data_IF_732290489299
#
_entry.id   IF_732290489299
#
_cell.length_a   1.000
_cell.length_b   1.000
_cell.length_c   1.000
_cell.angle_alpha   90.00
_cell.angle_beta   90.00
_cell.angle_gamma   90.00
#
_symmetry.space_group_name_H-M   'P 1'
#
loop_
_entity.id
_entity.type
_entity.pdbx_description
1 polymer ?
#
# COMPACT_ATOMS: atom_id res chain seq x y z
N UNK A 1 -50.21 13.52 61.69
CA UNK A 1 -49.23 13.73 62.75
C UNK A 1 -49.30 12.51 64.03
N UNK A 2 -50.46 12.22 64.03
CA UNK A 2 -51.37 10.92 64.84
C UNK A 2 -50.41 9.42 64.39
N UNK A 3 -50.80 9.50 62.48
CA UNK A 3 -50.61 8.22 62.32
C UNK A 3 -48.88 7.52 62.14
N UNK A 4 -48.01 8.74 62.50
CA UNK A 4 -46.73 8.62 62.41
C UNK A 4 -46.07 8.39 63.95
N UNK A 5 -46.89 8.69 64.61
CA UNK A 5 -46.57 8.42 66.22
C UNK A 5 -46.92 7.38 66.89
N UNK A 6 -47.96 6.38 66.14
CA UNK A 6 -48.74 5.34 66.24
C UNK A 6 -47.22 4.44 65.70
N UNK A 7 -47.03 4.36 64.46
CA UNK A 7 -46.12 3.61 63.91
C UNK A 7 -44.39 3.87 64.80
N UNK A 8 -43.84 4.63 65.07
CA UNK A 8 -43.38 5.00 65.95
C UNK A 8 -43.68 3.97 67.45
N UNK A 9 -44.57 4.08 67.88
CA UNK A 9 -45.17 3.11 69.03
C UNK A 9 -45.01 1.78 69.02
N UNK A 10 -45.62 1.48 67.90
CA UNK A 10 -45.43 -0.23 67.41
C UNK A 10 -44.66 -0.80 66.98
N UNK A 11 -43.24 -0.33 67.22
CA UNK A 11 -42.01 -0.49 66.76
C UNK A 11 -41.42 -0.89 64.88
N UNK A 12 -42.78 -0.02 64.15
CA UNK A 12 -42.67 -0.01 62.77
C UNK A 12 -41.58 1.04 61.90
N UNK A 13 -41.26 1.85 62.85
CA UNK A 13 -40.38 3.03 62.49
C UNK A 13 -39.51 2.76 63.85
N UNK A 14 -37.95 2.95 63.24
CA UNK A 14 -36.63 3.33 64.00
C UNK A 14 -36.52 4.77 64.12
N UNK A 15 -35.89 5.53 64.66
CA UNK A 15 -35.60 6.82 65.16
C UNK A 15 -34.09 6.86 65.05
N UNK A 16 -33.75 6.77 64.24
CA UNK A 16 -32.22 7.19 63.68
C UNK A 16 -32.32 7.95 62.54
N UNK A 17 -31.03 8.35 62.54
CA UNK A 17 -30.39 9.25 61.13
C UNK A 17 -29.94 8.16 60.51
N UNK A 18 -31.29 7.82 59.31
CA UNK A 18 -30.95 6.86 58.11
C UNK A 18 -31.76 5.82 58.53
N UNK A 19 -32.48 5.32 59.55
CA UNK A 19 -32.85 4.35 59.86
C UNK A 19 -34.21 3.71 58.75
N UNK A 20 -34.91 4.21 57.73
CA UNK A 20 -35.98 4.00 57.31
C UNK A 20 -35.58 3.86 55.90
N UNK A 21 -34.67 4.18 55.45
CA UNK A 21 -33.81 4.37 54.05
C UNK A 21 -34.46 2.85 53.13
N UNK A 22 -35.20 2.22 52.62
CA UNK A 22 -35.80 1.41 51.78
C UNK A 22 -34.62 1.35 50.72
N UNK A 23 -33.86 0.50 50.66
CA UNK A 23 -33.16 0.26 49.58
C UNK A 23 -33.25 0.26 48.03
N UNK A 24 -33.51 1.22 47.49
CA UNK A 24 -32.55 1.21 45.95
C UNK A 24 -32.42 2.27 45.78
N UNK A 25 -31.15 2.59 46.15
CA UNK A 25 -30.18 3.85 45.41
C UNK A 25 -29.34 2.78 43.96
N UNK A 26 -31.03 2.68 42.94
CA UNK A 26 -30.22 2.61 41.70
C UNK A 26 -28.52 3.87 41.59
N UNK A 27 -27.55 3.05 41.24
CA UNK A 27 -26.46 3.56 41.58
C UNK A 27 -26.43 5.35 40.63
N UNK A 28 -26.34 6.45 41.84
CA UNK A 28 -26.52 7.99 41.54
C UNK A 28 -26.19 7.87 40.44
N UNK A 29 -26.62 8.61 39.30
CA UNK A 29 -26.59 9.92 38.70
C UNK A 29 -25.79 11.27 39.32
N UNK A 30 -25.18 11.07 40.41
CA UNK A 30 -24.23 11.75 41.45
C UNK A 30 -23.45 12.84 39.92
N UNK A 31 -23.65 14.01 40.47
CA UNK A 31 -23.26 14.85 39.58
C UNK A 31 -21.59 14.79 39.33
N UNK A 32 -21.40 13.95 39.90
CA UNK A 32 -19.83 13.31 39.83
C UNK A 32 -19.27 12.07 38.68
N UNK A 33 -20.36 11.44 38.48
CA UNK A 33 -20.43 9.93 37.50
C UNK A 33 -20.27 11.14 36.46
N UNK A 34 -20.84 12.13 36.24
CA UNK A 34 -21.55 12.67 34.58
C UNK A 34 -20.20 13.60 34.49
N UNK A 35 -19.76 14.19 35.17
CA UNK A 35 -18.15 14.84 35.41
C UNK A 35 -17.11 14.19 34.91
N UNK A 36 -17.32 12.59 35.72
CA UNK A 36 -15.81 11.64 35.12
C UNK A 36 -16.29 11.80 33.91
N UNK A 37 -17.64 10.55 33.62
CA UNK A 37 -17.82 10.52 31.97
C UNK A 37 -17.54 11.68 31.32
N UNK A 38 -17.70 13.01 31.43
CA UNK A 38 -17.12 13.75 30.48
C UNK A 38 -15.40 14.18 30.59
N UNK A 39 -14.91 13.43 31.32
CA UNK A 39 -13.40 14.16 31.36
C UNK A 39 -12.91 12.67 30.97
N UNK A 40 -13.14 11.59 31.01
CA UNK A 40 -12.90 10.26 30.77
C UNK A 40 -13.68 10.34 29.05
N UNK A 41 -14.07 10.94 29.07
CA UNK A 41 -15.00 11.06 26.76
C UNK A 41 -13.85 12.18 26.56
N UNK A 42 -13.55 13.44 27.06
CA UNK A 42 -12.50 14.17 26.68
C UNK A 42 -11.08 13.43 26.81
N UNK A 43 -11.06 12.80 27.58
CA UNK A 43 -9.61 12.22 27.17
C UNK A 43 -8.82 10.81 26.20
N UNK A 44 -10.33 10.09 26.62
CA UNK A 44 -10.28 9.37 24.99
C UNK A 44 -10.25 9.98 23.69
N UNK A 45 -10.66 11.13 23.57
CA UNK A 45 -11.03 11.94 22.74
C UNK A 45 -9.58 12.17 22.22
N UNK A 46 -8.87 13.03 23.39
CA UNK A 46 -7.51 13.22 22.80
C UNK A 46 -6.39 12.13 22.47
N UNK A 47 -6.57 11.44 23.59
CA UNK A 47 -6.05 9.97 22.89
C UNK A 47 -6.08 9.21 22.10
N UNK A 48 -7.39 9.89 21.49
CA UNK A 48 -7.36 9.42 19.79
C UNK A 48 -7.14 10.29 19.12
N UNK A 49 -6.83 11.44 19.39
CA UNK A 49 -5.76 12.77 18.37
C UNK A 49 -4.37 12.34 18.24
N UNK A 50 -3.83 12.00 19.78
CA UNK A 50 -2.62 11.81 19.59
C UNK A 50 -2.12 10.33 18.95
N UNK A 51 -3.14 9.36 18.91
CA UNK A 51 -2.62 7.93 18.03
C UNK A 51 -2.73 8.67 16.49
N UNK A 52 -3.90 9.04 16.40
CA UNK A 52 -4.15 9.44 14.94
C UNK A 52 -2.72 10.73 14.52
N UNK A 53 -2.55 11.43 14.86
CA UNK A 53 -1.19 12.07 14.71
C UNK A 53 0.09 11.43 14.44
N UNK A 54 -0.03 10.79 15.82
CA UNK A 54 1.53 9.62 15.54
C UNK A 54 1.23 9.03 14.18
N UNK A 55 -0.04 8.29 13.53
CA UNK A 55 -0.22 7.26 12.63
C UNK A 55 -0.03 8.48 11.65
N UNK A 56 -0.06 9.68 11.07
CA UNK A 56 -0.01 10.09 9.99
C UNK A 56 1.39 10.77 9.97
N UNK A 57 2.12 10.85 11.19
CA UNK A 57 3.31 11.53 10.89
C UNK A 57 4.33 10.01 10.90
N UNK A 58 4.00 8.80 10.92
CA UNK A 58 4.36 7.48 10.34
C UNK A 58 4.19 7.32 9.24
N UNK A 59 3.55 7.90 8.65
CA UNK A 59 2.95 7.75 7.14
C UNK A 59 3.58 8.29 6.60
N UNK A 60 3.83 9.73 6.58
CA UNK A 60 4.19 11.19 6.33
C UNK A 60 6.00 10.65 6.29
N UNK A 61 6.32 10.28 7.63
CA UNK A 61 8.04 9.45 7.43
C UNK A 61 8.29 8.59 6.09
N UNK A 62 7.13 7.78 5.98
CA UNK A 62 7.35 6.48 5.11
C UNK A 62 7.32 7.28 3.75
N UNK A 63 6.29 7.76 3.75
CA UNK A 63 5.95 8.44 2.26
C UNK A 63 7.46 9.07 1.77
N UNK A 64 7.86 10.02 2.71
CA UNK A 64 8.88 11.17 2.60
C UNK A 64 10.47 10.31 2.20
N UNK A 65 10.59 9.24 3.32
CA UNK A 65 11.61 8.54 2.66
C UNK A 65 11.63 7.76 1.34
N UNK A 66 10.17 7.35 1.14
CA UNK A 66 9.96 6.46 -0.15
C UNK A 66 10.08 7.61 -1.25
N UNK A 67 9.84 8.55 -1.73
CA UNK A 67 9.53 9.65 -2.45
C UNK A 67 10.76 10.49 -2.37
N UNK A 68 12.08 10.03 -1.92
CA UNK A 68 12.84 11.46 -1.53
C UNK A 68 13.27 12.38 -2.54
N UNK A 69 13.99 13.49 -2.74
CA UNK A 69 14.28 14.08 -3.55
C UNK A 69 13.98 13.42 -5.18
N UNK A 70 15.10 12.69 -5.33
CA UNK A 70 16.03 11.87 -6.52
C UNK A 70 14.74 11.02 -6.85
N UNK A 71 14.18 10.30 -6.32
CA UNK A 71 12.46 9.36 -6.99
C UNK A 71 11.92 10.60 -7.30
N UNK A 72 11.58 11.78 -6.72
CA UNK A 72 10.79 12.59 -7.08
C UNK A 72 10.88 13.05 -8.74
N UNK A 73 12.36 14.06 -8.82
CA UNK A 73 13.02 13.96 -9.79
C UNK A 73 13.31 13.02 -10.73
N UNK A 74 13.40 11.75 -10.78
CA UNK A 74 13.26 10.59 -11.48
C UNK A 74 11.56 10.55 -12.19
N UNK A 75 10.97 10.70 -11.24
CA UNK A 75 8.95 10.84 -11.75
C UNK A 75 8.78 11.48 -12.74
N UNK A 76 9.79 12.66 -12.08
CA UNK A 76 9.20 14.05 -12.95
C UNK A 76 10.22 14.09 -14.72
N UNK A 77 11.01 13.23 -14.65
CA UNK A 77 12.24 13.25 -15.88
C UNK A 77 11.53 12.04 -16.72
N UNK A 78 10.44 11.05 -15.88
CA UNK A 78 9.83 9.74 -16.27
C UNK A 78 8.68 10.20 -17.67
N UNK A 79 8.16 11.50 -17.11
CA UNK A 79 7.22 12.15 -17.71
C UNK A 79 7.42 12.72 -19.43
N UNK A 80 8.36 12.51 -19.30
CA UNK A 80 8.98 12.99 -20.86
C UNK A 80 8.33 12.06 -21.92
N UNK A 81 8.77 10.62 -21.56
CA UNK A 81 8.18 9.58 -21.93
C UNK A 81 6.89 9.40 -22.30
N UNK A 82 5.94 10.03 -21.74
CA UNK A 82 4.15 9.69 -21.38
C UNK A 82 4.06 9.97 -22.63
N UNK A 83 3.60 9.49 -23.50
CA UNK A 83 2.72 9.39 -24.82
C UNK A 83 1.17 10.56 -24.84
N UNK A 84 0.74 10.59 -23.51
CA UNK A 84 -0.63 11.67 -23.31
C UNK A 84 -0.41 12.51 -24.04
N UNK A 85 -1.57 13.50 -24.71
CA UNK A 85 -1.47 14.73 -26.00
C UNK A 85 -0.64 14.39 -26.80
N UNK A 86 -0.55 13.67 -27.15
CA UNK A 86 0.43 13.41 -28.57
C UNK A 86 1.79 13.62 -28.03
N UNK A 87 2.42 12.85 -27.41
CA UNK A 87 3.62 13.21 -26.21
C UNK A 87 4.08 14.87 -26.41
N UNK A 88 3.20 15.48 -25.97
CA UNK A 88 3.71 17.19 -25.56
C UNK A 88 4.59 17.51 -24.56
N UNK A 89 4.85 16.38 -23.75
CA UNK A 89 5.64 16.17 -22.71
C UNK A 89 7.04 16.43 -23.09
N UNK A 90 7.44 15.42 -24.05
CA UNK A 90 8.54 14.98 -25.05
C UNK A 90 9.85 15.53 -24.89
N UNK A 91 10.79 15.43 -24.70
CA UNK A 91 12.17 16.67 -24.53
C UNK A 91 13.36 15.33 -24.04
N UNK A 92 14.07 14.99 -25.13
CA UNK A 92 15.47 14.70 -25.80
C UNK A 92 16.33 15.09 -24.40
N UNK A 93 16.61 16.68 -23.96
CA UNK A 93 17.27 16.65 -23.42
C UNK A 93 16.45 16.02 -21.59
N UNK A 94 15.36 16.50 -21.35
CA UNK A 94 14.76 15.75 -19.65
C UNK A 94 15.14 14.11 -19.76
N UNK A 95 14.77 13.58 -20.98
CA UNK A 95 15.31 12.25 -21.45
C UNK A 95 16.85 12.03 -20.98
N UNK A 96 17.63 12.19 -21.63
CA UNK A 96 19.05 12.25 -21.68
C UNK A 96 19.58 12.58 -20.52
N UNK A 97 18.73 13.37 -19.67
CA UNK A 97 19.55 13.49 -18.00
C UNK A 97 18.11 12.51 -16.77
N UNK A 98 17.81 12.02 -17.36
CA UNK A 98 17.22 10.66 -16.92
C UNK A 98 17.79 9.42 -16.57
N UNK A 99 18.58 9.35 -18.15
CA UNK A 99 19.32 8.04 -17.93
C UNK A 99 20.72 8.39 -17.77
N UNK A 100 21.19 9.35 -17.97
CA UNK A 100 22.71 10.11 -17.00
C UNK A 100 22.64 9.78 -15.84
N UNK A 101 21.66 10.29 -14.99
CA UNK A 101 21.68 10.30 -13.38
C UNK A 101 20.98 8.86 -12.80
N UNK A 102 20.00 8.84 -13.43
CA UNK A 102 19.60 7.49 -12.78
C UNK A 102 19.68 6.36 -13.35
N UNK A 103 19.98 5.95 -14.84
CA UNK A 103 20.67 4.99 -15.27
C UNK A 103 21.95 4.75 -15.72
N UNK A 104 23.01 5.06 -15.32
CA UNK A 104 24.39 5.58 -15.54
C UNK A 104 25.13 3.30 -15.41
N UNK A 105 24.42 2.67 -15.47
CA UNK A 105 25.17 1.58 -15.49
C UNK A 105 24.26 0.72 -16.63
N UNK A 106 23.04 1.58 -16.61
CA UNK A 106 22.10 0.37 -17.67
C UNK A 106 22.97 0.89 -19.02
N UNK A 107 23.38 2.12 -19.04
CA UNK A 107 23.55 2.55 -20.61
C UNK A 107 24.88 2.68 -20.60
N UNK A 108 25.90 2.07 -21.60
CA UNK A 108 27.26 2.48 -22.33
C UNK A 108 27.67 3.80 -22.69
N UNK A 109 28.53 4.73 -22.07
CA UNK A 109 29.29 6.18 -22.63
C UNK A 109 28.70 6.01 -24.13
N UNK A 110 28.85 5.05 -24.87
CA UNK A 110 28.46 5.26 -26.23
C UNK A 110 27.03 5.28 -27.03
N UNK A 111 26.29 4.40 -26.22
CA UNK A 111 25.06 4.60 -26.02
C UNK A 111 24.18 5.99 -25.42
N UNK A 112 24.82 6.61 -24.76
CA UNK A 112 24.35 7.65 -24.05
C UNK A 112 24.45 9.37 -24.94
N UNK A 113 25.84 9.23 -25.84
CA UNK A 113 26.20 9.78 -26.78
C UNK A 113 25.13 10.12 -27.63
N UNK A 114 24.66 8.19 -28.24
CA UNK A 114 23.97 8.34 -29.60
C UNK A 114 22.02 8.15 -29.02
N UNK A 115 22.09 8.11 -27.98
CA UNK A 115 20.34 8.30 -27.36
C UNK A 115 19.81 9.72 -27.87
N UNK A 116 20.68 11.36 -28.03
CA UNK A 116 19.98 11.71 -28.86
C UNK A 116 19.47 11.96 -30.21
N UNK A 117 20.63 11.43 -30.69
CA UNK A 117 19.99 11.41 -31.92
C UNK A 117 18.85 10.16 -32.60
N UNK A 118 19.07 9.12 -31.39
CA UNK A 118 17.96 8.07 -31.69
C UNK A 118 16.17 8.95 -30.96
N UNK A 119 16.57 9.52 -30.20
CA UNK A 119 15.35 9.59 -29.88
C UNK A 119 14.85 10.85 -30.75
N UNK A 120 15.81 11.42 -31.53
CA UNK A 120 15.06 12.44 -33.31
C UNK A 120 14.35 11.58 -33.81
N UNK A 121 15.07 10.88 -33.99
CA UNK A 121 14.78 9.96 -35.15
C UNK A 121 13.19 9.31 -34.55
N UNK A 122 13.13 8.74 -33.36
CA UNK A 122 12.39 7.97 -33.16
C UNK A 122 10.84 9.56 -32.69
N UNK A 123 10.81 10.35 -32.11
CA UNK A 123 9.67 11.53 -32.44
C UNK A 123 9.40 11.71 -33.39
N UNK A 124 10.00 11.86 -34.80
CA UNK A 124 9.54 12.08 -35.97
C UNK A 124 9.01 10.73 -36.78
N UNK A 125 9.08 9.64 -36.23
CA UNK A 125 8.95 8.29 -37.18
C UNK A 125 7.48 8.17 -36.14
N UNK A 126 7.83 7.97 -34.75
CA UNK A 126 6.70 7.33 -34.00
C UNK A 126 5.21 8.74 -34.08
N UNK A 127 5.66 10.08 -33.73
CA UNK A 127 4.34 11.10 -33.59
C UNK A 127 3.71 11.15 -34.92
N UNK A 128 4.10 10.67 -36.06
CA UNK A 128 3.46 10.92 -37.15
C UNK A 128 2.66 9.66 -37.58
N UNK A 129 2.79 8.30 -36.68
CA UNK A 129 2.50 7.04 -37.41
C UNK A 129 1.05 6.66 -37.25
N UNK A 130 0.80 6.21 -38.11
CA UNK A 130 -1.02 5.92 -37.83
C UNK A 130 -1.33 4.99 -36.78
N UNK A 131 -0.55 4.39 -36.28
CA UNK A 131 -0.90 3.28 -34.92
C UNK A 131 -0.52 3.67 -33.80
N UNK A 132 0.17 5.18 -33.94
CA UNK A 132 0.22 5.46 -32.65
C UNK A 132 -0.43 6.78 -31.86
N UNK A 133 -1.69 7.31 -33.02
CA UNK A 133 -2.38 8.58 -32.96
C UNK A 133 -3.20 8.83 -31.19
N UNK A 134 -3.27 7.48 -30.93
CA UNK A 134 -4.45 7.22 -29.78
C UNK A 134 -3.66 6.48 -28.56
N UNK A 135 -2.56 6.85 -28.28
CA UNK A 135 -2.04 5.74 -26.90
C UNK A 135 -2.15 6.90 -25.74
N UNK A 136 -2.39 5.96 -24.54
CA UNK A 136 -3.10 7.25 -23.24
C UNK A 136 -1.44 6.94 -22.19
N UNK A 137 -1.15 5.33 -22.35
CA UNK A 137 -0.20 4.77 -21.73
C UNK A 137 1.20 4.50 -22.06
N UNK A 138 2.09 4.08 -21.04
CA UNK A 138 3.64 3.15 -21.69
C UNK A 138 3.46 1.90 -22.20
N UNK A 139 2.28 1.20 -21.18
CA UNK A 139 2.13 -0.30 -21.22
C UNK A 139 1.60 -0.33 -22.79
N UNK A 140 0.56 0.44 -23.15
CA UNK A 140 0.40 0.28 -24.80
C UNK A 140 1.32 1.38 -25.90
N UNK A 141 2.51 1.94 -25.76
CA UNK A 141 3.08 2.33 -26.18
C UNK A 141 4.20 1.19 -26.35
N UNK A 142 4.54 0.49 -25.24
CA UNK A 142 5.21 -0.75 -25.59
C UNK A 142 4.89 -2.10 -26.49
N UNK A 143 3.75 -2.04 -26.22
CA UNK A 143 3.13 -3.20 -27.16
C UNK A 143 2.76 -2.77 -28.34
N UNK A 144 2.52 -1.42 -28.52
CA UNK A 144 2.99 -1.06 -30.57
C UNK A 144 3.76 -1.10 -30.90
N UNK A 145 5.05 -0.46 -30.31
CA UNK A 145 6.37 -0.99 -30.50
C UNK A 145 6.92 -1.48 -30.87
N UNK A 146 6.68 -3.30 -30.20
CA UNK A 146 6.81 -4.43 -30.50
C UNK A 146 6.01 -4.84 -31.25
N UNK A 147 4.87 -4.92 -31.69
CA UNK A 147 3.91 -5.21 -32.70
C UNK A 147 4.14 -4.30 -34.47
N UNK A 148 5.04 -3.50 -33.96
CA UNK A 148 5.10 -2.57 -34.73
C UNK A 148 6.95 -2.89 -35.91
N UNK A 149 7.34 -3.66 -34.88
CA UNK A 149 8.67 -3.96 -34.87
C UNK A 149 9.45 -2.54 -34.14
N UNK A 150 8.99 -1.78 -34.24
CA UNK A 150 10.01 -0.29 -34.12
C UNK A 150 10.54 -0.62 -32.73
N UNK A 151 10.15 -1.46 -31.81
CA UNK A 151 11.22 -1.81 -30.49
C UNK A 151 12.72 -2.12 -30.66
N UNK A 152 13.00 -2.84 -32.09
CA UNK A 152 14.26 -3.07 -32.96
C UNK A 152 15.21 -2.00 -33.37
N UNK A 153 14.21 -1.34 -33.97
CA UNK A 153 14.95 0.13 -34.87
C UNK A 153 14.86 0.97 -33.69
N UNK A 154 14.64 1.18 -32.92
CA UNK A 154 14.90 1.95 -31.52
C UNK A 154 14.92 1.50 -30.45
N UNK A 155 16.19 0.29 -30.01
CA UNK A 155 16.21 -0.54 -29.02
C UNK A 155 16.91 0.28 -27.96
N UNK A 156 16.99 1.56 -27.62
CA UNK A 156 17.67 2.31 -26.46
C UNK A 156 16.32 3.30 -26.26
N UNK A 157 15.08 3.07 -26.50
CA UNK A 157 14.69 4.10 -26.40
C UNK A 157 13.42 3.35 -26.03
N UNK A 158 13.50 2.05 -26.15
CA UNK A 158 12.63 0.65 -25.96
C UNK A 158 12.99 0.15 -24.87
N UNK A 159 14.18 -0.07 -24.38
CA UNK A 159 15.08 -0.38 -23.38
C UNK A 159 14.64 0.60 -21.98
N UNK A 160 14.47 2.30 -22.36
CA UNK A 160 14.33 2.88 -21.48
C UNK A 160 13.10 2.94 -20.73
N UNK A 161 11.95 2.83 -22.40
CA UNK A 161 10.50 2.62 -21.79
C UNK A 161 10.24 1.58 -20.66
N UNK A 162 10.71 0.44 -20.86
CA UNK A 162 10.98 -0.29 -20.21
C UNK A 162 11.28 -0.64 -18.77
N UNK A 163 12.42 0.10 -18.78
CA UNK A 163 13.39 0.64 -17.42
C UNK A 163 12.22 1.52 -16.63
N UNK A 164 11.84 2.13 -17.00
CA UNK A 164 10.41 3.34 -16.72
C UNK A 164 9.27 2.65 -16.04
N UNK A 165 8.49 1.78 -16.81
CA UNK A 165 7.52 0.86 -16.70
C UNK A 165 8.09 -0.08 -15.15
N UNK A 166 9.16 -0.51 -15.17
CA UNK A 166 9.73 -1.33 -14.06
C UNK A 166 10.14 -0.55 -12.98
N UNK A 167 9.84 0.52 -12.76
CA UNK A 167 10.78 0.96 -11.46
C UNK A 167 9.73 0.51 -10.56
N UNK A 168 10.57 0.64 -9.26
CA UNK A 168 9.21 0.04 -8.04
C UNK A 168 9.01 0.91 -7.58
N UNK A 169 9.01 1.90 -7.99
CA UNK A 169 7.15 3.03 -7.88
C UNK A 169 5.97 2.45 -8.01
N UNK A 170 5.91 1.41 -8.44
CA UNK A 170 4.42 0.77 -8.84
C UNK A 170 4.62 -0.71 -8.39
N UNK A 171 5.88 -1.30 -7.52
CA UNK A 171 5.45 -2.16 -6.48
C UNK A 171 4.87 -2.31 -5.36
N UNK A 172 3.46 -2.42 -4.92
CA UNK A 172 2.75 -2.74 -4.32
C UNK A 172 3.27 -3.92 -3.65
N UNK A 173 3.34 -4.75 -4.64
CA UNK A 173 3.99 -6.14 -4.66
C UNK A 173 5.25 -6.20 -3.70
N UNK A 174 6.33 -5.74 -3.15
CA UNK A 174 7.43 -5.60 -2.66
C UNK A 174 7.04 -4.88 -0.98
N UNK A 175 6.48 -3.63 -0.76
CA UNK A 175 5.85 -3.82 0.28
C UNK A 175 4.91 -4.08 0.62
N UNK A 176 4.33 -4.93 0.35
CA UNK A 176 3.01 -5.94 0.78
C UNK A 176 4.01 -7.43 0.89
N UNK A 177 4.89 -7.96 0.27
CA UNK A 177 6.11 -8.89 0.74
C UNK A 177 6.39 -8.88 2.28
N UNK A 178 7.14 -7.78 2.08
CA UNK A 178 8.19 -7.29 3.37
C UNK A 178 6.66 -7.19 4.54
N UNK A 179 5.47 -6.16 4.11
CA UNK A 179 4.39 -6.49 5.23
C UNK A 179 3.94 -8.01 5.98
N UNK A 180 3.71 -8.76 4.30
CA UNK A 180 3.21 -10.28 4.41
C UNK A 180 4.37 -10.84 5.27
N UNK A 181 5.67 -10.77 5.32
CA UNK A 181 7.32 -11.47 5.99
C UNK A 181 6.88 -10.79 7.70
N UNK A 182 6.50 -9.58 7.45
CA UNK A 182 6.26 -9.37 9.13
C UNK A 182 5.41 -9.96 9.66
N UNK A 183 4.16 -9.81 9.28
CA UNK A 183 2.77 -10.65 9.84
C UNK A 183 3.09 -12.01 9.87
N UNK A 184 4.07 -12.65 8.63
CA UNK A 184 3.93 -13.86 9.08
C UNK A 184 5.07 -14.33 10.09
N UNK A 185 6.07 -13.76 10.30
CA UNK A 185 7.10 -13.74 11.42
C UNK A 185 6.41 -13.38 12.98
N UNK A 186 5.88 -12.47 12.75
CA UNK A 186 5.49 -11.94 13.68
C UNK A 186 4.50 -13.15 14.25
N UNK A 187 3.23 -13.35 13.64
CA UNK A 187 2.27 -14.39 14.15
C UNK A 187 2.25 -15.77 14.53
N UNK A 188 3.51 -16.20 13.76
CA UNK A 188 4.12 -17.62 14.49
C UNK A 188 5.26 -17.57 15.48
N UNK A 189 5.88 -16.42 15.80
CA UNK A 189 6.74 -16.37 16.38
C UNK A 189 8.12 -17.46 16.46
N UNK A 190 8.56 -17.58 15.33
CA UNK A 190 9.39 -18.84 15.64
C UNK A 190 10.70 -18.44 14.34
N UNK A 191 11.76 -18.78 14.71
CA UNK A 191 12.72 -19.25 13.64
C UNK A 191 12.71 -20.11 12.75
N UNK A 192 11.56 -19.57 11.63
CA UNK A 192 11.65 -20.23 10.35
C UNK A 192 11.90 -20.47 9.18
N UNK A 193 12.30 -21.80 8.78
CA UNK A 193 13.64 -21.59 7.70
C UNK A 193 13.22 -21.32 6.43
N UNK A 194 13.85 -20.73 5.56
CA UNK A 194 13.96 -20.09 4.69
C UNK A 194 13.10 -20.49 3.56
N UNK A 195 13.37 -21.76 3.28
CA UNK A 195 12.61 -22.33 2.30
C UNK A 195 11.13 -22.32 2.59
N UNK A 196 10.74 -22.25 3.91
CA UNK A 196 9.39 -22.83 4.22
C UNK A 196 9.04 -20.62 4.07
N UNK A 197 9.75 -19.70 4.71
CA UNK A 197 9.26 -18.83 4.61
C UNK A 197 8.70 -18.47 3.02
N UNK A 198 10.02 -18.64 2.48
CA UNK A 198 10.21 -18.31 0.97
C UNK A 198 8.37 -18.43 0.32
N UNK A 199 8.09 -20.23 0.38
CA UNK A 199 6.52 -20.63 0.41
C UNK A 199 5.99 -20.19 0.71
N UNK A 200 5.65 -19.36 2.21
CA UNK A 200 4.42 -19.10 2.52
C UNK A 200 4.27 -17.63 2.21
N UNK A 201 5.52 -16.66 1.82
CA UNK A 201 5.57 -15.58 1.28
C UNK A 201 4.49 -15.72 -0.40
N UNK A 202 5.15 -16.25 -0.94
CA UNK A 202 4.36 -16.65 -2.19
C UNK A 202 2.95 -16.93 -2.17
N UNK A 203 2.90 -17.79 -1.36
CA UNK A 203 1.20 -18.45 -1.09
C UNK A 203 0.28 -16.21 -1.20
N UNK A 204 0.95 -16.07 0.18
CA UNK A 204 0.39 -15.00 1.03
C UNK A 204 0.54 -13.59 -0.45
N UNK A 205 1.63 -13.31 -1.14
CA UNK A 205 1.44 -12.19 -1.95
C UNK A 205 0.42 -12.50 -3.56
N UNK A 206 0.40 -13.75 -3.34
CA UNK A 206 -0.66 -14.27 -4.73
C UNK A 206 -1.68 -15.16 -4.22
N UNK A 207 -2.30 -14.44 -3.16
CA UNK A 207 -3.07 -15.36 -2.29
C UNK A 207 -4.79 -15.30 -3.44
N UNK A 208 -4.72 -14.26 -4.03
CA UNK A 208 -5.78 -14.02 -4.89
C UNK A 208 -5.91 -15.09 -6.01
N UNK A 209 -4.48 -15.77 -6.96
CA UNK A 209 -4.09 -16.74 -7.87
C UNK A 209 -4.40 -17.37 -6.47
N UNK A 210 -4.04 -18.03 -5.64
CA UNK A 210 -4.04 -19.30 -5.03
C UNK A 210 -5.46 -20.16 -4.62
N UNK A 211 -6.41 -19.00 -4.32
CA UNK A 211 -7.92 -18.84 -3.18
C UNK A 211 -7.96 -19.61 -5.23
N UNK A 212 -7.96 -19.40 -6.43
CA UNK A 212 -8.52 -19.89 -7.24
C UNK A 212 -7.94 -21.81 -7.76
N UNK A 213 -7.17 -21.23 -7.15
CA UNK A 213 -6.48 -23.47 -7.44
C UNK A 213 -7.27 -23.95 -6.19
N UNK A 214 -8.08 -25.19 -6.66
CA UNK A 214 -8.43 -26.23 -6.32
C UNK A 214 -7.97 -26.94 -5.62
N UNK A 215 -8.27 -27.26 -4.05
CA UNK A 215 -6.75 -28.47 -3.42
C UNK A 215 -6.80 -29.97 -3.97
N UNK A 216 -8.18 -29.89 -4.39
CA UNK A 216 -8.85 -31.47 -4.83
C UNK A 216 -7.97 -31.53 -6.27
N UNK A 217 -7.81 -30.58 -7.47
CA UNK A 217 -7.16 -30.48 -8.53
C UNK A 217 -5.73 -30.55 -8.24
N UNK A 218 -5.36 -29.79 -7.25
CA UNK A 218 -3.86 -30.34 -6.93
C UNK A 218 -3.31 -31.84 -6.52
N UNK A 219 -4.16 -32.15 -5.77
CA UNK A 219 -4.38 -34.17 -5.26
C UNK A 219 -4.42 -34.78 -6.74
N UNK A 220 -5.19 -34.61 -7.29
CA UNK A 220 -5.19 -35.20 -8.86
C UNK A 220 -4.37 -35.31 -9.81
N UNK A 221 -3.24 -34.17 -9.86
CA UNK A 221 -2.28 -34.18 -10.55
C UNK A 221 -1.20 -34.41 -9.68
N UNK A 222 -1.22 -34.45 -8.48
CA UNK A 222 0.14 -35.51 -7.42
C UNK A 222 -0.06 -36.54 -7.53
N UNK A 223 -1.50 -36.81 -8.21
CA UNK A 223 -1.51 -38.65 -8.29
C UNK A 223 -1.52 -38.80 -9.16
N UNK A 224 -1.24 -38.15 -10.48
CA UNK A 224 -1.08 -38.95 -12.03
C UNK A 224 0.29 -38.96 -11.75
N UNK A 225 1.12 -37.58 -11.31
CA UNK A 225 2.42 -37.57 -11.49
C UNK A 225 2.90 -38.99 -10.97
N UNK A 226 2.34 -40.04 -9.84
CA UNK A 226 2.50 -41.40 -9.18
C UNK A 226 2.49 -42.24 -9.63
N UNK A 227 2.75 -42.42 -11.16
CA UNK A 227 3.56 -43.58 -11.93
C UNK A 227 4.82 -43.50 -11.36
N UNK A 228 5.14 -43.47 -10.22
CA UNK A 228 6.80 -44.17 -9.83
C UNK A 228 6.62 -45.81 -9.90
N UNK A 229 7.30 -46.42 -10.87
CA UNK A 229 7.89 -47.82 -10.20
C UNK A 229 8.11 -47.82 -8.86
N UNK A 230 7.44 -49.25 -8.53
CA UNK A 230 7.66 -50.15 -7.27
C UNK A 230 9.17 -50.71 -7.40
#
# INVERSE_FOLDING_TARGET
AVEVACMIDTGELETGRGTNQIGTLLVGDTRWSSHLNSITSLMRMFHATDIFVAAIDSQLQELNSRFDENMVELLILSCALDPKDSFKSFSVDKICNLVSKFYPEEFTEQEQIRLPYELQHYAVDIFKHPNFGSIFTLSELCQRLAETGKAVIYPLVDRLICLVLTLPVSTATTGRAFSAMNIIKNKHCSKMEDDYLKSSLVLYIEREIAEKIITDAIIDDFCTIKERRV
#
